data_IF_071467745853
#
_entry.id   IF_071467745853
#
_cell.length_a   1.000
_cell.length_b   1.000
_cell.length_c   1.000
_cell.angle_alpha   90.00
_cell.angle_beta   90.00
_cell.angle_gamma   90.00
#
_symmetry.space_group_name_H-M   'P 1'
#
loop_
_entity.id
_entity.type
_entity.pdbx_description
1 polymer ?
#
# COMPACT_ATOMS: atom_id res chain seq x y z
N UNK A 1 106.55 -7.43 88.38
CA UNK A 1 105.73 -8.93 88.37
C UNK A 1 105.32 -8.39 86.92
N UNK A 2 106.25 -9.68 86.09
CA UNK A 2 105.86 -10.86 85.71
C UNK A 2 104.88 -11.06 84.80
N UNK A 3 104.61 -11.00 83.71
CA UNK A 3 105.09 -11.49 82.30
C UNK A 3 104.70 -12.92 82.12
N UNK A 4 104.41 -13.74 81.00
CA UNK A 4 103.33 -14.02 79.95
C UNK A 4 102.74 -15.32 80.21
N UNK A 5 101.86 -15.78 79.20
CA UNK A 5 101.97 -17.15 79.07
C UNK A 5 101.76 -17.19 76.87
N UNK A 6 102.12 -17.76 76.64
CA UNK A 6 102.36 -18.21 75.36
C UNK A 6 102.20 -19.76 75.46
N UNK A 7 101.15 -20.43 74.66
CA UNK A 7 101.00 -21.91 74.45
C UNK A 7 100.49 -21.84 73.36
N UNK A 8 101.30 -22.30 72.07
CA UNK A 8 101.47 -23.85 71.86
C UNK A 8 100.83 -24.55 71.45
N UNK A 9 100.28 -25.13 70.36
CA UNK A 9 100.12 -25.77 69.38
C UNK A 9 98.96 -26.78 70.12
N UNK A 10 98.19 -27.40 69.30
CA UNK A 10 97.87 -28.81 68.95
C UNK A 10 97.16 -29.03 68.01
N UNK A 11 97.34 -29.91 66.64
CA UNK A 11 96.72 -30.26 65.68
C UNK A 11 96.20 -31.67 65.65
N UNK A 12 94.32 -31.37 65.86
CA UNK A 12 93.94 -32.43 65.57
C UNK A 12 92.27 -32.65 64.88
N UNK A 13 92.26 -33.39 64.10
CA UNK A 13 91.34 -33.95 63.21
C UNK A 13 90.00 -33.27 62.96
N UNK A 14 89.81 -33.21 61.73
CA UNK A 14 88.33 -33.56 60.97
C UNK A 14 87.23 -34.53 61.73
N UNK A 15 86.00 -33.65 62.00
CA UNK A 15 85.07 -34.26 62.08
C UNK A 15 84.03 -34.19 60.48
N UNK A 16 84.16 -35.62 59.87
CA UNK A 16 82.82 -36.32 59.06
C UNK A 16 81.30 -35.36 58.72
N UNK A 17 81.42 -35.30 57.65
CA UNK A 17 80.06 -35.48 56.64
C UNK A 17 78.79 -34.61 57.37
N UNK A 18 78.32 -33.62 56.68
CA UNK A 18 76.68 -33.53 56.45
C UNK A 18 76.55 -33.06 54.90
N UNK A 19 76.26 -34.06 54.38
CA UNK A 19 75.58 -34.13 52.66
C UNK A 19 74.26 -32.81 52.55
N UNK A 20 74.09 -31.56 52.08
CA UNK A 20 72.93 -31.33 51.64
C UNK A 20 71.98 -32.11 51.17
N UNK A 21 70.89 -32.21 51.91
CA UNK A 21 69.72 -32.90 51.68
C UNK A 21 69.08 -32.59 50.25
N UNK A 22 69.59 -33.33 49.26
CA UNK A 22 69.28 -33.27 47.82
C UNK A 22 67.99 -33.12 47.50
N UNK A 23 67.38 -31.77 46.39
CA UNK A 23 65.96 -32.15 46.37
C UNK A 23 64.85 -32.86 46.05
N UNK A 24 64.15 -33.00 46.32
CA UNK A 24 62.98 -34.00 45.83
C UNK A 24 62.49 -33.21 44.71
N UNK A 25 62.78 -33.57 43.72
CA UNK A 25 62.02 -33.33 42.32
C UNK A 25 60.58 -33.89 42.27
N UNK A 26 59.58 -33.16 42.78
CA UNK A 26 58.33 -34.48 42.47
C UNK A 26 58.15 -33.91 40.94
N UNK A 27 57.38 -34.87 40.08
CA UNK A 27 57.21 -34.96 39.20
C UNK A 27 56.33 -34.25 39.14
N UNK A 28 56.31 -32.78 37.94
CA UNK A 28 55.12 -32.15 37.82
C UNK A 28 53.74 -33.34 37.16
N UNK A 29 52.85 -33.33 38.02
CA UNK A 29 51.64 -33.96 37.67
C UNK A 29 51.25 -33.33 36.40
N UNK A 30 50.39 -34.58 35.54
CA UNK A 30 50.61 -34.40 34.57
C UNK A 30 49.67 -33.12 34.22
N UNK A 31 49.85 -32.11 33.16
CA UNK A 31 48.99 -31.27 32.65
C UNK A 31 47.96 -31.24 32.08
N UNK A 32 46.90 -31.49 32.96
CA UNK A 32 45.58 -32.44 32.19
C UNK A 32 45.11 -30.79 31.62
N UNK A 33 45.18 -30.31 30.43
CA UNK A 33 44.55 -28.97 30.39
C UNK A 33 43.12 -28.91 30.67
N UNK A 34 43.18 -27.92 31.77
CA UNK A 34 41.77 -27.82 32.59
C UNK A 34 40.25 -27.87 31.82
N UNK A 35 39.74 -29.20 32.86
CA UNK A 35 38.17 -29.05 32.34
C UNK A 35 37.95 -27.54 32.51
N UNK A 36 38.52 -26.76 32.80
CA UNK A 36 37.80 -25.04 33.20
C UNK A 36 38.09 -24.61 31.99
N UNK A 37 38.52 -25.18 30.35
CA UNK A 37 38.88 -24.73 29.59
C UNK A 37 37.48 -25.35 28.57
N UNK A 38 36.69 -26.11 29.02
CA UNK A 38 35.75 -26.77 28.30
C UNK A 38 34.59 -25.55 28.38
N UNK A 39 34.06 -24.78 29.07
CA UNK A 39 33.56 -23.82 29.68
C UNK A 39 33.31 -22.79 28.23
N UNK A 40 34.32 -22.35 28.42
CA UNK A 40 34.84 -21.18 27.35
C UNK A 40 34.51 -21.87 26.11
N UNK A 41 34.85 -23.00 25.40
CA UNK A 41 35.18 -23.48 24.36
C UNK A 41 33.28 -23.80 24.07
N UNK A 42 32.99 -24.47 25.05
CA UNK A 42 31.05 -24.56 25.31
C UNK A 42 30.20 -23.55 24.97
N UNK A 43 30.88 -22.37 25.12
CA UNK A 43 30.20 -21.14 24.86
C UNK A 43 30.36 -20.52 23.96
N UNK A 44 31.87 -20.84 23.30
CA UNK A 44 31.63 -20.17 21.75
C UNK A 44 30.93 -21.26 20.65
N UNK A 45 30.90 -22.32 21.30
CA UNK A 45 30.12 -23.64 20.42
C UNK A 45 28.96 -22.96 20.18
N UNK A 46 28.20 -22.62 21.32
CA UNK A 46 26.55 -21.73 21.67
C UNK A 46 26.35 -20.79 20.70
N UNK A 47 27.71 -19.84 21.27
CA UNK A 47 27.44 -18.64 20.75
C UNK A 47 27.70 -18.31 18.88
N UNK A 48 28.48 -19.42 18.18
CA UNK A 48 28.66 -19.83 17.11
C UNK A 48 27.29 -20.46 16.72
N UNK A 49 26.56 -21.34 16.85
CA UNK A 49 25.09 -22.02 17.04
C UNK A 49 24.30 -20.86 17.10
N UNK A 50 23.99 -19.82 17.97
CA UNK A 50 23.29 -18.80 17.98
C UNK A 50 23.23 -17.91 16.70
N UNK A 51 24.40 -17.24 16.12
CA UNK A 51 25.05 -16.88 15.47
C UNK A 51 24.50 -16.98 13.82
N UNK A 52 24.58 -18.69 13.45
CA UNK A 52 24.28 -19.44 12.63
C UNK A 52 22.86 -19.55 12.51
N UNK A 53 22.01 -19.94 13.43
CA UNK A 53 20.67 -19.56 13.67
C UNK A 53 19.77 -18.38 13.24
N UNK A 54 20.53 -17.48 14.15
CA UNK A 54 20.37 -16.01 13.79
C UNK A 54 20.39 -15.65 11.93
N UNK A 55 21.38 -15.73 11.59
CA UNK A 55 21.74 -15.46 9.91
C UNK A 55 20.67 -16.87 9.24
N UNK A 56 20.37 -17.82 9.45
CA UNK A 56 19.95 -18.83 8.62
C UNK A 56 18.20 -18.45 8.90
N UNK A 57 18.00 -17.64 9.84
CA UNK A 57 16.72 -17.21 9.96
C UNK A 57 16.47 -16.02 9.24
N UNK A 58 17.43 -14.75 9.37
CA UNK A 58 17.28 -13.50 7.99
C UNK A 58 17.42 -13.72 6.94
N UNK A 59 16.40 -12.85 6.16
CA UNK A 59 16.35 -13.72 4.61
C UNK A 59 17.54 -12.22 4.09
N UNK A 60 17.07 -12.05 2.81
CA UNK A 60 17.91 -11.52 1.74
C UNK A 60 17.14 -9.58 2.12
N UNK A 61 18.42 -8.60 1.91
CA UNK A 61 18.41 -7.35 2.77
C UNK A 61 18.62 -6.73 0.81
N UNK A 62 16.80 -5.55 0.85
CA UNK A 62 16.81 -5.35 0.04
C UNK A 62 17.11 -3.59 -0.05
N UNK A 63 17.44 -2.53 -0.88
CA UNK A 63 17.25 -1.82 -0.84
C UNK A 63 15.91 -0.65 -1.91
N UNK A 64 15.49 -0.12 -1.18
CA UNK A 64 14.69 0.90 -2.07
C UNK A 64 14.52 2.22 -1.80
N UNK A 65 14.50 2.62 -2.92
CA UNK A 65 14.83 4.25 -3.18
C UNK A 65 13.32 5.00 -2.97
N UNK A 66 13.03 5.98 -2.26
CA UNK A 66 11.61 7.08 -2.38
C UNK A 66 12.07 8.17 -2.39
N UNK A 67 11.54 9.14 -2.77
CA UNK A 67 11.45 10.43 -2.97
C UNK A 67 11.79 11.38 -0.93
N UNK A 68 10.69 10.47 -0.64
CA UNK A 68 10.64 10.86 1.08
C UNK A 68 10.80 9.47 1.88
N UNK A 69 11.50 10.28 3.41
CA UNK A 69 11.26 9.31 4.42
C UNK A 69 10.24 9.23 4.99
N UNK A 70 9.15 10.12 5.10
CA UNK A 70 8.09 10.51 5.42
C UNK A 70 7.21 9.77 6.47
N UNK A 71 7.15 9.53 7.95
CA UNK A 71 6.52 8.59 8.61
C UNK A 71 7.55 6.79 8.78
N UNK A 72 8.61 6.83 7.80
CA UNK A 72 9.40 5.28 8.18
C UNK A 72 10.40 5.56 9.25
N UNK A 73 10.34 4.94 9.97
CA UNK A 73 11.65 4.65 11.45
C UNK A 73 12.35 3.36 10.83
N UNK A 74 13.77 3.50 11.22
CA UNK A 74 14.27 2.14 11.20
C UNK A 74 14.06 1.47 12.51
N UNK A 75 13.95 -0.45 12.39
CA UNK A 75 13.48 -0.74 13.77
C UNK A 75 11.67 -1.24 13.82
N UNK A 76 11.18 -0.52 13.01
CA UNK A 76 9.95 0.07 13.44
C UNK A 76 8.97 0.01 12.37
N UNK A 77 8.97 0.66 10.99
CA UNK A 77 8.67 0.46 10.01
C UNK A 77 8.42 -0.78 9.37
N UNK A 78 7.46 -1.49 9.11
CA UNK A 78 7.18 -2.87 8.41
C UNK A 78 7.20 -3.24 7.29
N UNK A 79 7.60 -4.19 6.47
CA UNK A 79 7.04 -4.26 5.17
C UNK A 79 5.96 -5.55 5.31
N UNK A 80 4.95 -5.11 4.27
CA UNK A 80 3.97 -6.01 4.36
C UNK A 80 3.11 -6.53 3.21
N UNK A 81 2.67 -7.83 3.26
CA UNK A 81 2.21 -8.01 1.68
C UNK A 81 0.72 -8.84 2.13
N UNK A 82 -0.61 -8.06 2.21
CA UNK A 82 -1.90 -8.26 2.20
C UNK A 82 -1.78 -8.34 3.89
N UNK A 83 -1.55 -7.37 4.64
CA UNK A 83 -1.22 -7.59 5.98
C UNK A 83 -0.29 -8.23 6.65
N UNK A 84 0.33 -8.96 6.15
CA UNK A 84 1.30 -9.99 6.51
C UNK A 84 2.60 -9.45 7.24
N UNK A 85 3.39 -9.49 7.90
CA UNK A 85 4.40 -8.77 8.18
C UNK A 85 5.29 -9.38 7.52
N UNK A 86 6.55 -9.13 6.50
CA UNK A 86 7.31 -9.71 5.80
C UNK A 86 8.45 -9.39 5.69
N UNK A 87 8.86 -8.24 6.63
CA UNK A 87 10.23 -7.63 6.68
C UNK A 87 10.13 -6.69 7.13
N UNK A 88 11.18 -5.94 7.42
CA UNK A 88 11.44 -4.57 8.30
C UNK A 88 12.36 -4.05 7.84
N UNK A 89 12.12 -2.63 8.11
CA UNK A 89 13.07 -1.15 7.45
C UNK A 89 14.08 -1.31 8.69
N UNK A 90 15.32 -1.56 8.40
CA UNK A 90 17.06 -1.78 9.35
C UNK A 90 16.86 -0.19 9.29
N UNK A 91 17.56 0.40 8.18
CA UNK A 91 18.36 1.42 8.13
C UNK A 91 17.49 2.88 7.08
N UNK A 92 17.95 4.03 7.10
CA UNK A 92 17.57 4.95 5.94
C UNK A 92 18.62 5.66 6.07
N UNK A 93 19.08 5.86 4.45
CA UNK A 93 20.25 7.18 4.38
C UNK A 93 19.50 7.80 3.61
N UNK A 94 20.26 8.79 2.85
CA UNK A 94 20.26 9.81 1.51
C UNK A 94 20.82 9.26 1.04
N UNK A 95 20.75 9.47 -0.61
CA UNK A 95 21.55 9.28 -1.23
C UNK A 95 22.43 10.06 -1.83
N UNK A 96 23.89 9.91 -2.32
CA UNK A 96 25.09 10.94 -2.54
C UNK A 96 24.51 12.20 -3.25
N UNK A 97 23.72 12.37 -3.71
CA UNK A 97 23.19 13.76 -4.52
C UNK A 97 22.24 13.92 -3.73
N UNK A 98 21.81 13.82 -2.86
CA UNK A 98 20.70 14.05 -1.78
C UNK A 98 19.03 14.19 -2.36
N UNK A 99 18.96 13.56 -3.52
CA UNK A 99 17.58 13.68 -4.31
C UNK A 99 16.94 12.18 -4.01
N UNK A 100 17.38 11.39 -3.64
CA UNK A 100 16.33 10.07 -2.67
C UNK A 100 16.67 9.44 -1.51
N UNK A 101 15.82 8.96 -1.02
CA UNK A 101 15.79 8.09 0.25
C UNK A 101 16.29 6.80 -0.09
N UNK A 102 17.41 6.15 0.49
CA UNK A 102 17.62 4.76 0.16
C UNK A 102 17.27 4.21 1.44
N UNK A 103 16.10 3.09 1.79
CA UNK A 103 15.79 2.56 2.57
C UNK A 103 16.15 0.80 2.34
N UNK A 104 17.13 0.51 3.65
CA UNK A 104 17.48 -0.81 3.65
C UNK A 104 16.33 -1.40 4.18
N UNK A 105 15.71 -2.22 3.92
CA UNK A 105 15.09 -3.07 4.05
C UNK A 105 15.28 -4.67 4.24
N UNK A 106 15.43 -5.52 5.62
CA UNK A 106 15.47 -6.89 5.71
C UNK A 106 14.73 -7.62 5.68
N UNK A 107 14.23 -8.50 4.59
CA UNK A 107 13.01 -9.61 4.61
C UNK A 107 12.95 -10.74 5.39
N UNK A 108 11.85 -11.08 5.49
CA UNK A 108 12.26 -12.46 6.24
C UNK A 108 12.31 -13.75 4.91
N UNK A 109 13.34 -14.94 5.47
CA UNK A 109 13.65 -16.32 5.01
C UNK A 109 12.10 -16.26 4.07
N UNK A 110 11.24 -16.57 4.27
CA UNK A 110 10.18 -17.11 3.68
C UNK A 110 9.51 -15.99 2.51
N UNK A 111 9.98 -14.36 2.63
CA UNK A 111 9.77 -13.39 1.91
C UNK A 111 10.86 -13.33 0.80
N UNK A 112 11.82 -14.14 0.70
CA UNK A 112 12.73 -14.18 -0.32
C UNK A 112 12.23 -13.90 -1.79
N UNK A 113 11.21 -14.44 -1.91
CA UNK A 113 11.01 -14.59 -3.71
C UNK A 113 10.08 -13.58 -3.92
N UNK A 114 10.29 -12.29 -2.41
CA UNK A 114 9.90 -10.72 -3.19
C UNK A 114 10.80 -10.30 -3.42
N UNK A 115 12.37 -10.67 -3.46
CA UNK A 115 13.30 -9.76 -4.17
C UNK A 115 13.37 -10.39 -5.79
N UNK A 116 12.63 -9.88 -6.54
CA UNK A 116 12.66 -9.89 -7.68
C UNK A 116 12.15 -8.52 -8.39
N UNK A 117 12.80 -8.32 -9.80
CA UNK A 117 13.08 -7.26 -10.52
C UNK A 117 11.82 -6.84 -11.14
N UNK A 118 9.91 -7.57 -11.04
CA UNK A 118 8.73 -6.84 -11.13
C UNK A 118 8.03 -6.79 -10.04
N UNK A 119 8.82 -6.68 -8.34
CA UNK A 119 8.15 -6.92 -7.82
C UNK A 119 7.97 -5.56 -7.47
N UNK A 120 6.70 -4.43 -6.88
CA UNK A 120 6.53 -3.25 -6.79
C UNK A 120 6.10 -3.02 -5.00
N UNK A 121 7.24 -2.13 -4.67
CA UNK A 121 6.97 -1.38 -2.90
C UNK A 121 6.34 -0.13 -3.25
N UNK A 122 5.49 0.18 -1.98
CA UNK A 122 5.11 1.56 -2.26
C UNK A 122 5.05 2.04 -0.06
N UNK A 123 4.68 2.91 -0.15
CA UNK A 123 4.85 3.83 1.69
C UNK A 123 2.90 3.64 1.19
N UNK A 124 2.41 3.20 2.46
CA UNK A 124 1.24 3.50 2.91
C UNK A 124 0.91 4.49 4.05
N UNK A 125 0.52 5.42 3.80
CA UNK A 125 0.61 6.55 5.01
C UNK A 125 -0.75 6.18 5.78
N UNK A 126 -1.33 6.43 6.72
CA UNK A 126 -2.37 6.76 7.29
C UNK A 126 -3.27 8.13 6.99
N UNK A 127 -4.70 7.88 6.47
CA UNK A 127 -5.32 9.36 6.16
C UNK A 127 -6.21 9.27 7.21
N UNK A 128 -6.05 10.65 8.03
CA UNK A 128 -7.07 10.70 8.78
C UNK A 128 -8.34 11.35 7.62
N UNK A 129 -9.48 10.51 7.67
CA UNK A 129 -10.59 10.63 7.56
C UNK A 129 -11.23 11.63 8.41
N UNK A 130 -11.78 12.32 8.14
CA UNK A 130 -12.88 13.43 8.87
C UNK A 130 -14.10 12.77 9.41
N UNK A 131 -14.11 11.96 8.88
CA UNK A 131 -15.17 11.36 8.91
C UNK A 131 -15.03 9.91 9.64
N UNK A 132 -15.15 10.35 11.22
CA UNK A 132 -15.28 8.92 12.03
C UNK A 132 -14.60 7.31 11.67
N UNK A 133 -13.78 6.81 12.64
CA UNK A 133 -13.99 5.80 12.97
C UNK A 133 -14.04 4.52 11.73
N UNK A 134 -12.95 3.97 11.17
CA UNK A 134 -13.05 2.78 11.15
C UNK A 134 -11.35 2.63 11.16
N UNK A 135 -11.00 1.55 11.76
CA UNK A 135 -9.58 1.13 12.20
C UNK A 135 -8.73 1.69 13.73
N UNK A 136 -9.49 1.62 14.51
CA UNK A 136 -8.30 1.88 15.84
C UNK A 136 -7.44 1.34 16.26
N UNK A 137 -6.83 0.38 15.12
CA UNK A 137 -5.62 -0.09 15.11
C UNK A 137 -4.26 1.37 14.53
N UNK A 138 -5.31 2.13 13.73
CA UNK A 138 -4.20 2.93 13.14
C UNK A 138 -3.31 4.18 13.55
N UNK A 139 -4.12 4.03 14.86
CA UNK A 139 -3.78 5.35 15.84
C UNK A 139 -2.17 4.92 16.16
N UNK A 140 -1.71 3.42 16.20
CA UNK A 140 -0.39 2.95 16.73
C UNK A 140 0.67 2.25 15.78
N UNK A 141 0.19 1.86 14.76
CA UNK A 141 0.98 1.37 13.62
C UNK A 141 2.13 1.79 12.94
N UNK A 142 2.05 3.28 12.92
CA UNK A 142 2.97 3.91 11.77
C UNK A 142 2.76 4.03 10.54
N UNK A 143 3.42 3.98 9.61
CA UNK A 143 3.09 4.30 8.50
C UNK A 143 4.12 2.87 8.04
N UNK A 144 4.01 1.63 7.11
CA UNK A 144 4.04 0.66 6.23
C UNK A 144 4.61 0.80 4.62
N UNK A 145 5.77 -0.33 4.73
CA UNK A 145 5.73 -0.43 3.31
C UNK A 145 4.84 -1.28 2.69
N UNK A 146 3.94 -1.16 1.64
CA UNK A 146 3.32 -2.43 0.71
C UNK A 146 3.88 -2.95 0.18
N UNK A 147 4.28 -4.15 -0.25
CA UNK A 147 4.58 -4.91 -1.42
C UNK A 147 3.67 -5.78 -2.59
N UNK A 148 3.59 -5.63 -3.69
CA UNK A 148 3.06 -6.33 -4.60
C UNK A 148 4.08 -7.12 -5.47
N UNK A 149 3.77 -8.60 -5.22
CA UNK A 149 4.62 -9.41 -5.84
C UNK A 149 4.86 -9.54 -6.93
N UNK A 150 6.55 -9.58 -7.56
CA UNK A 150 6.46 -10.28 -8.93
C UNK A 150 6.34 -11.39 -9.19
N UNK A 151 6.28 -11.77 -10.27
CA UNK A 151 6.01 -12.89 -10.93
C UNK A 151 7.56 -13.39 -12.00
N UNK A 152 8.70 -12.81 -11.91
CA UNK A 152 10.05 -13.04 -12.34
C UNK A 152 10.18 -13.76 -11.62
N UNK A 153 11.47 -14.67 -12.10
CA UNK A 153 12.66 -15.25 -11.05
C UNK A 153 13.55 -14.84 -11.02
N UNK A 154 14.00 -13.70 -11.61
CA UNK A 154 14.67 -12.95 -12.10
C UNK A 154 15.25 -11.76 -10.70
N UNK A 155 16.21 -12.42 -9.74
CA UNK A 155 17.03 -11.96 -8.44
C UNK A 155 16.85 -10.31 -8.40
N UNK A 156 16.29 -9.25 -7.32
CA UNK A 156 16.86 -8.06 -7.40
C UNK A 156 17.15 -7.44 -5.99
N UNK A 157 17.99 -6.94 -5.82
CA UNK A 157 18.32 -6.04 -4.50
C UNK A 157 18.30 -4.42 -4.38
N UNK A 158 17.90 -3.78 -5.52
CA UNK A 158 17.43 -2.58 -5.89
C UNK A 158 15.88 -2.27 -6.14
N UNK A 159 15.18 -1.08 -6.32
CA UNK A 159 13.83 -1.28 -6.11
C UNK A 159 13.72 0.70 -6.13
N UNK A 160 12.69 1.06 -6.93
CA UNK A 160 12.41 2.09 -6.99
C UNK A 160 10.92 2.22 -6.20
N UNK A 161 10.83 2.54 -5.27
CA UNK A 161 9.67 2.85 -4.37
C UNK A 161 8.61 3.73 -5.05
N UNK A 162 7.42 2.91 -4.65
CA UNK A 162 6.20 4.29 -5.24
C UNK A 162 5.49 4.75 -4.01
N UNK A 163 5.26 6.34 -4.52
CA UNK A 163 4.66 7.18 -3.34
C UNK A 163 3.28 7.08 -2.97
N UNK A 164 2.74 6.50 -3.77
CA UNK A 164 1.09 6.11 -3.86
C UNK A 164 1.36 4.52 -4.31
N UNK A 165 0.09 3.94 -3.15
CA UNK A 165 -0.17 2.49 -4.06
C UNK A 165 -0.46 2.11 -5.21
N UNK A 166 0.10 0.93 -5.60
CA UNK A 166 -0.24 1.13 -7.43
C UNK A 166 -1.84 0.88 -7.10
N UNK A 167 -2.89 1.52 -8.10
CA UNK A 167 -4.06 1.25 -8.12
C UNK A 167 -4.47 -0.25 -8.69
N UNK A 168 -3.86 -1.11 -9.38
CA UNK A 168 -3.86 -2.11 -9.16
C UNK A 168 -2.85 -3.26 -8.85
N UNK A 169 -3.30 -4.40 -8.04
CA UNK A 169 -2.25 -5.34 -7.53
C UNK A 169 -1.95 -6.18 -8.64
N UNK A 170 -0.81 -6.87 -9.20
CA UNK A 170 -0.99 -8.09 -9.98
C UNK A 170 -1.92 -9.81 -9.59
N UNK A 171 -2.30 -9.73 -8.37
CA UNK A 171 -3.36 -10.56 -8.09
C UNK A 171 -4.68 -10.10 -8.05
N UNK A 172 -5.12 -9.30 -8.50
CA UNK A 172 -6.57 -8.60 -8.54
C UNK A 172 -7.10 -8.97 -9.87
N UNK A 173 -8.11 -10.42 -10.07
CA UNK A 173 -8.52 -10.37 -11.11
C UNK A 173 -9.39 -9.43 -11.19
N UNK A 174 -10.24 -9.19 -12.59
CA UNK A 174 -11.45 -8.08 -13.14
C UNK A 174 -10.58 -7.72 -14.41
N UNK A 175 -11.58 -6.21 -14.69
CA UNK A 175 -11.10 -5.52 -15.95
C UNK A 175 -11.43 -4.26 -15.44
N UNK A 176 -10.19 -3.17 -16.40
CA UNK A 176 -10.37 -1.94 -16.10
C UNK A 176 -10.54 -1.17 -17.22
N UNK A 177 -11.44 -0.24 -16.85
CA UNK A 177 -12.35 0.61 -17.65
C UNK A 177 -12.24 2.40 -18.03
N UNK A 178 -12.16 3.15 -18.96
CA UNK A 178 -11.79 4.08 -18.65
C UNK A 178 -13.31 4.95 -18.78
N UNK A 179 -13.47 5.86 -17.67
CA UNK A 179 -14.55 7.20 -17.98
C UNK A 179 -13.98 8.82 -18.22
N UNK A 180 -15.30 9.03 -19.25
CA UNK A 180 -14.87 10.61 -19.21
C UNK A 180 -15.57 11.00 -18.79
N UNK A 181 -15.67 12.29 -17.83
CA UNK A 181 -16.93 13.41 -17.38
C UNK A 181 -15.68 14.95 -17.68
N UNK A 182 -17.19 15.82 -17.95
CA UNK A 182 -16.79 17.18 -17.60
C UNK A 182 -16.31 17.73 -16.15
N UNK A 183 -16.93 17.30 -15.14
CA UNK A 183 -16.31 17.16 -13.92
C UNK A 183 -16.19 16.16 -13.21
N UNK A 184 -14.88 15.70 -11.95
CA UNK A 184 -14.71 14.88 -11.32
C UNK A 184 -15.40 15.02 -10.11
N UNK A 185 -16.64 15.56 -9.95
CA UNK A 185 -17.89 15.79 -9.48
C UNK A 185 -17.11 15.64 -7.36
N UNK A 186 -17.67 14.43 -6.61
CA UNK A 186 -17.56 14.00 -5.37
C UNK A 186 -16.48 12.96 -5.50
N UNK A 187 -16.25 12.55 -6.58
CA UNK A 187 -15.15 11.27 -6.48
C UNK A 187 -13.63 10.92 -6.45
N UNK A 188 -13.17 10.60 -5.65
CA UNK A 188 -11.60 10.47 -5.31
C UNK A 188 -11.22 9.45 -5.58
N UNK A 189 -9.99 8.73 -6.04
CA UNK A 189 -9.37 7.39 -5.71
C UNK A 189 -10.06 6.27 -4.99
N UNK A 190 -10.21 5.35 -4.93
CA UNK A 190 -10.72 4.48 -4.17
C UNK A 190 -12.17 4.60 -4.20
N UNK A 191 -13.41 5.70 -4.61
CA UNK A 191 -14.46 5.65 -4.57
C UNK A 191 -15.25 4.27 -5.75
N UNK A 192 -16.22 3.96 -4.79
CA UNK A 192 -16.46 2.76 -4.86
C UNK A 192 -17.63 2.69 -6.75
N UNK A 193 -17.94 1.62 -7.59
CA UNK A 193 -18.15 1.17 -8.12
C UNK A 193 -19.62 0.43 -7.83
N UNK A 194 -20.97 0.62 -8.12
CA UNK A 194 -21.52 -0.14 -7.81
C UNK A 194 -22.66 -0.62 -9.53
N UNK A 195 -22.65 -1.90 -8.83
CA UNK A 195 -24.18 -2.50 -9.99
C UNK A 195 -25.00 -2.93 -9.11
N UNK A 196 -25.86 -2.47 -9.78
CA UNK A 196 -27.40 -2.67 -8.85
C UNK A 196 -27.21 -2.37 -7.15
N UNK A 197 -26.72 -1.43 -6.62
CA UNK A 197 -26.63 -0.82 -5.36
C UNK A 197 -25.34 -1.82 -4.69
N UNK A 198 -24.62 -2.82 -5.28
CA UNK A 198 -23.68 -3.80 -4.58
C UNK A 198 -22.64 -2.91 -5.38
N UNK A 199 -21.74 -2.98 -4.26
CA UNK A 199 -20.13 -2.38 -4.29
C UNK A 199 -19.48 -3.25 -5.58
N UNK A 200 -18.78 -3.24 -6.56
CA UNK A 200 -18.38 -4.06 -7.56
C UNK A 200 -16.50 -4.03 -8.41
N UNK A 201 -16.16 -2.49 -7.65
CA UNK A 201 -15.59 -1.92 -7.84
C UNK A 201 -15.02 -0.67 -7.45
N UNK A 202 -13.56 0.10 -8.57
CA UNK A 202 -13.41 1.27 -7.49
C UNK A 202 -12.79 2.29 -8.48
N UNK A 203 -12.97 3.51 -8.23
CA UNK A 203 -12.13 4.61 -8.88
C UNK A 203 -10.16 4.42 -8.87
N UNK A 204 -9.53 3.75 -9.76
CA UNK A 204 -8.26 3.33 -9.29
C UNK A 204 -7.28 4.77 -9.88
N UNK A 205 -7.65 5.80 -10.63
CA UNK A 205 -7.00 6.97 -11.27
C UNK A 205 -8.11 7.97 -11.60
N UNK A 206 -7.96 9.17 -10.80
CA UNK A 206 -8.15 10.64 -11.90
C UNK A 206 -7.53 11.47 -12.26
N UNK A 207 -7.83 12.08 -13.69
CA UNK A 207 -6.47 12.86 -14.39
C UNK A 207 -7.56 14.15 -15.10
N UNK A 208 -7.40 15.42 -14.61
CA UNK A 208 -7.83 16.38 -15.52
C UNK A 208 -6.85 16.10 -16.61
N UNK A 209 -8.06 16.01 -18.05
CA UNK A 209 -7.43 16.51 -19.16
C UNK A 209 -6.10 17.43 -19.38
N UNK A 210 -5.49 17.03 -20.80
CA UNK A 210 -4.33 18.14 -21.23
C UNK A 210 -4.87 19.41 -21.28
N UNK A 211 -6.18 19.42 -22.02
CA UNK A 211 -6.42 20.61 -22.40
C UNK A 211 -7.65 21.83 -21.13
N UNK A 212 -7.59 20.82 -20.30
CA UNK A 212 -8.73 21.15 -19.49
C UNK A 212 -10.06 20.87 -19.46
N UNK A 213 -10.65 20.19 -20.98
CA UNK A 213 -12.09 20.11 -20.54
C UNK A 213 -12.68 19.23 -20.34
N UNK A 214 -12.24 18.39 -19.58
CA UNK A 214 -12.84 17.61 -18.79
C UNK A 214 -12.02 16.49 -17.87
N UNK A 215 -12.42 15.31 -17.56
CA UNK A 215 -12.04 14.41 -16.38
C UNK A 215 -11.72 13.06 -16.37
N UNK A 216 -10.71 12.74 -16.58
CA UNK A 216 -10.64 11.16 -17.05
C UNK A 216 -10.32 10.42 -16.06
N UNK A 217 -11.20 9.48 -15.61
CA UNK A 217 -10.79 8.22 -14.88
C UNK A 217 -10.48 7.32 -14.94
N UNK A 218 -9.88 6.50 -14.18
CA UNK A 218 -9.89 4.89 -14.92
C UNK A 218 -10.55 4.67 -13.13
N UNK A 219 -11.47 3.46 -13.69
CA UNK A 219 -11.79 2.18 -13.00
C UNK A 219 -11.58 0.96 -13.37
N UNK A 220 -11.46 0.05 -11.77
CA UNK A 220 -11.00 -1.56 -12.01
C UNK A 220 -12.73 -1.87 -11.71
N UNK A 221 -12.98 -3.21 -12.00
CA UNK A 221 -14.60 -3.65 -11.07
C UNK A 221 -13.74 -5.29 -11.44
N UNK A 222 -14.09 -5.83 -10.61
CA UNK A 222 -13.54 -7.05 -9.61
C UNK A 222 -14.05 -8.06 -10.42
N UNK A 223 -13.87 -9.10 -10.99
CA UNK A 223 -13.93 -10.34 -11.46
C UNK A 223 -14.97 -11.16 -10.30
N UNK A 224 -15.99 -11.60 -10.42
CA UNK A 224 -16.31 -12.27 -11.69
C UNK A 224 -17.54 -10.92 -12.47
N UNK A 225 -17.32 -9.80 -11.49
CA UNK A 225 -18.22 -8.24 -12.04
C UNK A 225 -18.26 -7.79 -13.35
N UNK A 226 -17.06 -7.78 -13.40
CA UNK A 226 -16.65 -7.59 -14.83
C UNK A 226 -17.34 -7.84 -15.86
N UNK A 227 -18.29 -9.08 -16.08
CA UNK A 227 -19.05 -9.42 -17.17
C UNK A 227 -19.93 -8.89 -17.62
N UNK A 228 -20.71 -7.76 -16.31
CA UNK A 228 -21.82 -7.06 -15.96
C UNK A 228 -21.50 -6.05 -17.52
N UNK A 229 -20.37 -5.38 -17.46
CA UNK A 229 -19.65 -4.18 -18.10
C UNK A 229 -19.92 -4.96 -19.87
N UNK A 230 -20.72 -3.58 -20.38
CA UNK A 230 -20.65 -4.35 -22.50
C UNK A 230 -21.05 -2.97 -23.00
N UNK A 231 -20.48 -3.41 -23.80
CA UNK A 231 -20.45 -2.30 -25.02
C UNK A 231 -21.48 -1.22 -24.91
N UNK A 232 -22.42 -1.28 -24.28
CA UNK A 232 -24.05 -0.28 -24.50
C UNK A 232 -23.88 -0.11 -22.80
N UNK A 233 -23.07 -0.42 -21.95
CA UNK A 233 -23.40 -0.29 -20.72
C UNK A 233 -23.03 1.30 -20.56
N UNK A 234 -23.93 2.08 -19.72
CA UNK A 234 -23.55 3.48 -19.20
C UNK A 234 -23.06 3.43 -17.63
N UNK A 235 -22.57 4.53 -17.58
CA UNK A 235 -22.18 4.93 -15.98
C UNK A 235 -22.61 6.47 -15.63
N UNK A 236 -23.39 6.53 -14.42
CA UNK A 236 -23.01 7.38 -13.76
C UNK A 236 -22.95 8.22 -12.53
N UNK A 237 -22.55 9.10 -11.93
CA UNK A 237 -22.72 9.46 -10.62
C UNK A 237 -23.21 9.06 -10.25
N UNK A 238 -23.04 7.88 -8.83
CA UNK A 238 -24.30 7.88 -7.91
C UNK A 238 -24.40 8.69 -7.01
N UNK A 239 -23.65 9.58 -6.53
CA UNK A 239 -23.73 10.57 -5.58
C UNK A 239 -25.03 11.08 -5.78
N UNK A 240 -26.52 11.57 -4.73
CA UNK A 240 -27.85 11.44 -4.71
C UNK A 240 -27.73 12.42 -3.86
N UNK A 241 -27.50 14.06 -4.00
CA UNK A 241 -28.70 14.53 -3.81
C UNK A 241 -29.63 15.43 -5.23
N UNK A 242 -30.76 14.46 -5.92
CA UNK A 242 -31.06 15.43 -6.81
C UNK A 242 -32.34 15.85 -6.40
N UNK A 243 -32.69 17.26 -6.17
CA UNK A 243 -34.05 17.87 -5.96
C UNK A 243 -34.46 18.21 -7.00
N UNK A 244 -35.16 17.51 -7.61
CA UNK A 244 -36.10 17.52 -8.43
C UNK A 244 -37.57 17.76 -8.05
N UNK A 245 -38.20 19.26 -8.16
CA UNK A 245 -38.71 20.39 -8.28
C UNK A 245 -39.86 20.41 -9.27
N UNK A 246 -40.63 19.47 -9.28
CA UNK A 246 -41.50 19.14 -10.63
C UNK A 246 -43.14 19.67 -10.06
N UNK A 247 -44.05 20.20 -11.01
CA UNK A 247 -44.91 20.41 -11.23
C UNK A 247 -46.17 19.60 -10.55
N UNK A 248 -45.90 18.31 -10.21
CA UNK A 248 -46.69 17.52 -9.72
C UNK A 248 -46.44 17.69 -7.69
N UNK A 249 -45.17 18.48 -7.15
CA UNK A 249 -45.52 18.68 -6.11
C UNK A 249 -44.05 17.85 -5.58
N UNK A 250 -43.62 17.67 -4.38
CA UNK A 250 -42.51 17.26 -3.35
C UNK A 250 -42.23 16.00 -3.70
N UNK A 251 -41.46 15.47 -3.99
CA UNK A 251 -41.02 13.49 -4.27
C UNK A 251 -39.85 13.54 -3.22
N UNK A 252 -39.85 13.73 -1.92
CA UNK A 252 -38.94 13.39 -1.38
C UNK A 252 -38.89 11.70 -0.32
N UNK A 253 -37.29 11.40 -1.16
CA UNK A 253 -37.38 9.98 -0.62
C UNK A 253 -36.59 10.27 0.34
N UNK A 254 -36.94 10.14 1.72
CA UNK A 254 -36.52 10.61 2.97
C UNK A 254 -35.46 9.07 3.45
N UNK A 255 -35.88 7.53 2.66
CA UNK A 255 -35.15 6.64 3.14
C UNK A 255 -33.59 6.37 2.66
N UNK A 256 -33.22 7.72 1.59
CA UNK A 256 -31.85 7.77 1.16
C UNK A 256 -31.02 8.16 1.64
N UNK A 257 -31.14 8.68 3.09
CA UNK A 257 -29.81 9.92 3.15
C UNK A 257 -28.84 9.41 4.18
N UNK A 258 -28.91 7.55 4.26
CA UNK A 258 -27.64 6.81 4.87
C UNK A 258 -26.82 6.61 3.32
N UNK A 259 -27.16 6.42 2.81
CA UNK A 259 -26.56 5.92 1.48
C UNK A 259 -25.52 6.84 0.70
N UNK A 260 -26.43 8.08 1.07
CA UNK A 260 -25.82 9.77 0.14
C UNK A 260 -24.18 10.29 0.20
N UNK A 261 -23.71 9.61 1.54
CA UNK A 261 -22.38 10.68 2.17
C UNK A 261 -21.20 10.14 1.38
N UNK A 262 -21.19 8.48 0.84
CA UNK A 262 -20.12 8.11 0.42
C UNK A 262 -20.38 8.00 -1.03
N UNK A 263 -19.86 9.17 -2.11
CA UNK A 263 -20.13 9.58 -3.59
C UNK A 263 -19.48 8.40 -4.01
N UNK A 264 -20.05 7.79 -5.39
CA UNK A 264 -19.47 6.79 -6.38
C UNK A 264 -19.95 6.76 -7.97
N UNK A 265 -19.61 5.67 -8.63
CA UNK A 265 -20.26 5.87 -9.49
C UNK A 265 -20.94 4.50 -9.89
N UNK A 266 -22.50 3.83 -10.50
CA UNK A 266 -23.16 3.37 -10.79
C UNK A 266 -22.96 3.50 -12.52
N UNK A 267 -23.44 1.70 -12.60
CA UNK A 267 -23.63 1.55 -13.99
C UNK A 267 -24.80 0.35 -14.45
N UNK A 268 -24.99 0.35 -15.74
CA UNK A 268 -25.84 -0.63 -15.80
C UNK A 268 -26.19 -0.53 -17.74
N UNK A 269 -27.01 -1.47 -18.05
CA UNK A 269 -27.04 -1.82 -20.25
C UNK A 269 -28.39 -1.51 -19.54
N UNK A 270 -28.74 -0.46 -20.79
CA UNK A 270 -30.21 -0.05 -20.73
C UNK A 270 -31.40 -1.07 -20.82
N UNK A 271 -32.26 -1.07 -19.86
CA UNK A 271 -33.54 -2.05 -20.11
C UNK A 271 -33.93 -2.27 -21.38
N UNK A 272 -34.31 -3.61 -21.70
CA UNK A 272 -34.77 -3.31 -23.43
C UNK A 272 -34.05 -3.51 -24.57
N UNK A 273 -32.60 -2.97 -24.56
CA UNK A 273 -31.88 -2.96 -25.49
C UNK A 273 -31.28 -4.46 -25.56
N UNK A 274 -30.80 -5.02 -26.49
CA UNK A 274 -29.98 -6.08 -27.02
C UNK A 274 -28.64 -6.36 -26.45
N UNK A 275 -28.32 -7.29 -25.64
CA UNK A 275 -27.01 -7.39 -24.71
C UNK A 275 -26.46 -7.69 -25.66
N UNK A 276 -25.41 -6.52 -25.79
CA UNK A 276 -24.59 -6.19 -26.50
C UNK A 276 -22.88 -7.17 -26.08
N UNK A 277 -22.12 -7.51 -26.76
CA UNK A 277 -20.87 -7.99 -26.46
C UNK A 277 -20.45 -7.25 -24.81
N UNK A 278 -19.57 -7.98 -24.41
CA UNK A 278 -18.69 -7.66 -23.32
C UNK A 278 -17.79 -7.07 -23.57
N UNK A 279 -17.65 -5.62 -22.96
CA UNK A 279 -16.64 -4.62 -23.50
C UNK A 279 -15.28 -5.33 -23.26
N UNK A 280 -14.11 -5.00 -23.96
CA UNK A 280 -13.05 -5.23 -24.07
C UNK A 280 -12.42 -4.40 -22.78
N UNK A 281 -11.26 -5.25 -22.12
CA UNK A 281 -10.51 -4.09 -21.29
C UNK A 281 -10.26 -3.00 -21.81
N UNK A 282 -9.62 -1.78 -20.95
CA UNK A 282 -9.36 -0.69 -21.07
C UNK A 282 -10.58 0.38 -22.17
N UNK A 283 -11.80 -0.28 -22.24
CA UNK A 283 -12.93 0.44 -22.64
C UNK A 283 -13.31 1.68 -22.95
N UNK A 284 -13.23 2.83 -23.18
CA UNK A 284 -13.69 3.77 -22.84
C UNK A 284 -15.31 3.92 -22.78
N UNK A 285 -16.11 4.95 -22.05
CA UNK A 285 -17.25 5.47 -21.85
C UNK A 285 -17.70 6.58 -20.92
N UNK A 286 -18.08 7.00 -21.19
CA UNK A 286 -19.18 8.32 -20.79
C UNK A 286 -19.78 8.52 -19.50
N UNK A 287 -19.28 9.32 -18.36
CA UNK A 287 -19.47 9.53 -17.03
C UNK A 287 -20.61 10.39 -17.01
N UNK A 288 -22.44 10.26 -16.99
CA UNK A 288 -23.24 10.90 -16.74
C UNK A 288 -23.92 11.81 -15.46
N UNK A 289 -24.02 12.58 -15.59
CA UNK A 289 -24.46 13.70 -14.33
C UNK A 289 -25.27 12.95 -13.25
N UNK A 290 -26.19 11.78 -13.94
CA UNK A 290 -27.24 10.71 -13.02
C UNK A 290 -27.75 10.16 -13.95
N UNK A 291 -28.45 9.02 -13.42
CA UNK A 291 -29.21 8.17 -14.02
C UNK A 291 -30.24 8.34 -15.07
N UNK A 292 -30.97 9.67 -15.15
CA UNK A 292 -31.78 10.17 -16.04
C UNK A 292 -31.09 10.63 -17.34
N UNK A 293 -29.57 11.11 -16.96
CA UNK A 293 -28.90 11.51 -18.01
C UNK A 293 -28.13 10.50 -19.07
N UNK A 294 -28.19 9.49 -17.95
CA UNK A 294 -27.28 8.30 -18.38
C UNK A 294 -28.38 7.31 -19.30
N UNK A 295 -29.38 7.06 -19.12
CA UNK A 295 -30.21 6.91 -19.53
C UNK A 295 -30.89 7.63 -20.80
N UNK A 296 -30.93 8.89 -21.16
CA UNK A 296 -30.83 9.26 -22.18
C UNK A 296 -31.36 8.58 -23.55
N UNK A 297 -31.74 8.18 -24.33
CA UNK A 297 -31.94 7.40 -25.56
C UNK A 297 -30.68 8.10 -26.64
N UNK A 298 -30.01 7.44 -26.93
CA UNK A 298 -28.57 7.75 -27.92
C UNK A 298 -28.97 8.41 -29.05
N UNK A 299 -30.16 7.82 -29.83
CA UNK A 299 -30.01 7.07 -31.00
C UNK A 299 -30.80 8.13 -32.02
N UNK A 300 -31.70 9.43 -31.33
CA UNK A 300 -32.54 10.36 -31.80
C UNK A 300 -31.42 11.83 -31.69
N UNK A 301 -31.10 12.08 -33.12
CA UNK A 301 -30.52 13.77 -33.21
C UNK A 301 -31.54 14.33 -32.38
N UNK A 302 -30.83 15.17 -31.43
CA UNK A 302 -32.66 16.34 -31.09
C UNK A 302 -32.38 17.33 -31.86
N UNK A 303 -34.12 17.16 -32.52
CA UNK A 303 -34.52 17.83 -33.07
C UNK A 303 -35.09 19.53 -32.52
N UNK A 304 -34.17 20.63 -32.91
CA UNK A 304 -34.10 21.67 -32.22
C UNK A 304 -35.65 22.48 -32.66
N UNK A 305 -35.96 22.77 -32.20
CA UNK A 305 -37.66 23.34 -32.36
C UNK A 305 -37.77 25.18 -31.61
N UNK A 306 -38.27 25.80 -32.73
CA UNK A 306 -38.36 27.27 -32.37
C UNK A 306 -39.63 27.44 -32.22
N UNK A 307 -40.33 27.92 -30.71
CA UNK A 307 -41.25 28.33 -30.67
C UNK A 307 -41.59 29.34 -30.57
N UNK A 308 -42.71 30.66 -30.81
CA UNK A 308 -42.30 31.78 -31.23
C UNK A 308 -43.69 31.98 -30.72
N UNK A 309 -43.76 33.06 -29.02
CA UNK A 309 -45.07 33.07 -28.69
C UNK A 309 -45.31 34.81 -28.78
N UNK A 310 -46.46 35.18 -28.69
CA UNK A 310 -46.80 37.07 -28.78
C UNK A 310 -46.91 36.78 -27.30
N UNK A 311 -47.01 36.11 -26.22
CA UNK A 311 -47.41 36.31 -24.71
C UNK A 311 -45.95 36.08 -23.97
N UNK A 312 -45.92 36.44 -22.75
CA UNK A 312 -45.25 36.50 -21.75
C UNK A 312 -44.62 35.07 -21.40
N UNK A 313 -43.17 34.80 -21.55
CA UNK A 313 -42.97 33.10 -20.99
C UNK A 313 -42.42 33.29 -19.57
N UNK A 314 -43.47 34.18 -18.89
CA UNK A 314 -42.44 34.50 -17.69
C UNK A 314 -42.77 33.23 -16.36
N UNK A 315 -41.77 32.22 -15.99
CA UNK A 315 -41.83 30.90 -15.20
C UNK A 315 -41.08 29.96 -16.03
N UNK A 316 -41.06 30.33 -17.58
CA UNK A 316 -40.28 28.94 -18.64
C UNK A 316 -38.84 29.41 -17.94
N UNK A 317 -38.37 28.18 -17.77
CA UNK A 317 -36.57 27.83 -17.69
C UNK A 317 -36.32 27.07 -18.52
N UNK A 318 -34.87 27.24 -18.83
CA UNK A 318 -33.75 26.39 -19.72
C UNK A 318 -34.03 25.28 -18.56
N UNK A 319 -34.20 23.91 -19.51
CA UNK A 319 -34.22 22.33 -18.53
C UNK A 319 -35.64 22.50 -18.86
N UNK A 320 -36.64 22.89 -18.56
CA UNK A 320 -38.12 22.88 -18.76
C UNK A 320 -38.77 21.88 -19.45
N UNK A 321 -39.85 20.93 -19.23
CA UNK A 321 -39.59 19.60 -20.14
C UNK A 321 -40.33 20.12 -21.13
N UNK A 322 -40.74 19.82 -22.44
CA UNK A 322 -41.74 20.00 -23.45
C UNK A 322 -42.36 18.50 -23.46
N UNK A 323 -43.71 18.97 -22.40
CA UNK A 323 -44.81 17.61 -22.62
C UNK A 323 -45.74 17.49 -23.92
N UNK A 324 -45.99 16.20 -24.66
CA UNK A 324 -47.34 16.26 -25.42
C UNK A 324 -47.79 14.74 -24.52
N UNK A 325 -49.35 15.20 -24.41
CA UNK A 325 -50.14 14.66 -23.47
C UNK A 325 -50.03 13.59 -23.05
N UNK A 326 -49.12 14.04 -21.96
CA UNK A 326 -48.50 13.66 -20.59
C UNK A 326 -47.04 12.59 -20.92
N UNK A 327 -46.59 12.70 -22.14
CA UNK A 327 -44.84 12.23 -22.72
C UNK A 327 -44.39 13.06 -22.55
N UNK A 328 -42.86 13.50 -22.36
CA UNK A 328 -41.84 14.41 -22.23
C UNK A 328 -41.27 13.89 -23.57
N UNK A 329 -40.93 14.68 -24.36
CA UNK A 329 -40.60 14.55 -25.58
C UNK A 329 -39.56 15.47 -26.11
N UNK A 330 -39.09 16.61 -25.02
CA UNK A 330 -37.66 17.28 -24.88
C UNK A 330 -37.84 17.99 -23.76
N UNK A 331 -36.50 19.03 -23.97
CA UNK A 331 -36.40 20.48 -22.97
C UNK A 331 -36.26 21.78 -23.22
N UNK A 332 -36.52 22.32 -22.94
CA UNK A 332 -36.21 23.89 -23.13
C UNK A 332 -34.50 24.16 -23.47
N UNK A 333 -33.79 24.02 -24.24
CA UNK A 333 -32.40 24.43 -24.44
C UNK A 333 -31.83 25.77 -24.67
N UNK A 334 -32.62 26.95 -25.19
CA UNK A 334 -32.66 28.21 -24.59
C UNK A 334 -33.49 28.91 -25.01
N UNK A 335 -33.92 30.41 -24.09
CA UNK A 335 -34.68 31.58 -24.41
C UNK A 335 -34.09 32.42 -24.86
N UNK A 336 -34.57 33.29 -25.80
CA UNK A 336 -33.96 35.22 -26.66
C UNK A 336 -34.94 35.25 -26.78
#
# INVERSE_FOLDING_TARGET
>A
MTQPETHQSDSAQQTLTAPLPAPVVEPRGRWVPSLVWLIPLLAALIGIALAGQAILASGPTIVISFKTAEGLEPNITKVKYKDVDIGEVKNIKLSEDLSQVLVAVELTRNAASFAVTDTRFWVVRPRIAASGVSGLNTLLSGSYIGVDAGQTSQVCKEFTGLETPPAITGDQKGQQFTLHSDTLGSLDIGSPVYYRRVPVGRVVTSQLDKDGSGVTLSIFIHAPYDQYVRTNTRFWHASGINLNLNANGFNLNTQSLVAVLIGGIAFQTPPGQTLNQAAPNNSHFQLAADEADAMRGTGAQPIRIVFNFAQSLRGLSVGAPVDFRGITLGQVESIG
#
